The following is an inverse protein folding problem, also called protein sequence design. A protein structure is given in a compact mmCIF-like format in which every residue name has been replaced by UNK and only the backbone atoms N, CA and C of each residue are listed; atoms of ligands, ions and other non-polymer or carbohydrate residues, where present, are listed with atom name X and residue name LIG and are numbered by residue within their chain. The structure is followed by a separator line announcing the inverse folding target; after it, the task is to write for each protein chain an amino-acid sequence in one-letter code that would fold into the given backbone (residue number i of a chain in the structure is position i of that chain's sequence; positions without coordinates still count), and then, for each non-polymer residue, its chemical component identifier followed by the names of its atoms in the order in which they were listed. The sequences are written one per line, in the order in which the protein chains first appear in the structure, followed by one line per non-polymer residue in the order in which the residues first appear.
data_IF_271221136601
#
_entry.id   IF_271221136601
#
_cell.length_a   1.000
_cell.length_b   1.000
_cell.length_c   1.000
_cell.angle_alpha   90.00
_cell.angle_beta   90.00
_cell.angle_gamma   90.00
#
_symmetry.space_group_name_H-M   'P 1'
#
loop_
_entity.id
_entity.type
_entity.pdbx_description
1 polymer ?
#
# COMPACT_ATOMS: atom_id res chain seq x y z
N UNK A 1 43.04 60.31 11.00
CA UNK A 1 42.41 60.85 9.76
C UNK A 1 41.06 59.52 9.93
N UNK A 2 39.52 59.68 10.45
CA UNK A 2 38.66 59.04 11.23
C UNK A 2 37.33 59.73 9.72
N UNK A 3 38.20 59.18 8.69
CA UNK A 3 37.19 59.69 7.45
C UNK A 3 36.78 58.47 6.74
N UNK A 4 37.64 56.85 6.71
CA UNK A 4 35.93 56.08 6.06
C UNK A 4 35.13 55.85 6.84
N UNK A 5 34.63 55.67 7.91
CA UNK A 5 33.59 55.21 8.69
C UNK A 5 32.05 55.24 7.33
N UNK A 6 31.40 54.53 7.55
CA UNK A 6 30.52 54.47 6.29
C UNK A 6 29.44 55.11 6.95
N UNK A 7 28.62 56.27 6.45
CA UNK A 7 27.77 56.67 7.10
C UNK A 7 26.68 55.65 7.56
N UNK A 8 26.00 56.23 8.65
CA UNK A 8 25.08 55.26 9.46
C UNK A 8 23.98 54.50 9.06
N UNK A 9 23.43 55.36 8.33
CA UNK A 9 22.10 54.50 7.42
C UNK A 9 22.69 53.87 6.66
N UNK A 10 23.76 53.73 5.77
CA UNK A 10 23.57 52.56 5.12
C UNK A 10 23.72 51.50 6.00
N UNK A 11 24.01 51.25 7.29
CA UNK A 11 23.88 49.98 8.06
C UNK A 11 22.50 49.30 8.13
N UNK A 12 21.79 50.65 8.39
CA UNK A 12 19.66 50.67 8.55
C UNK A 12 19.72 50.14 7.15
N UNK A 13 20.02 50.53 6.47
CA UNK A 13 19.27 50.18 5.10
C UNK A 13 19.85 48.81 4.53
N UNK A 14 21.28 48.23 4.66
CA UNK A 14 21.58 47.07 5.05
C UNK A 14 20.59 46.08 5.75
N UNK A 15 20.40 46.47 6.91
CA UNK A 15 19.41 45.64 8.15
C UNK A 15 18.13 45.59 7.65
N UNK A 16 17.45 46.61 7.22
CA UNK A 16 16.02 46.53 6.35
C UNK A 16 16.17 45.70 4.87
N UNK A 17 16.80 45.98 4.23
CA UNK A 17 16.83 45.16 3.10
C UNK A 17 16.84 43.29 3.63
N UNK A 18 17.71 43.11 4.25
CA UNK A 18 17.80 41.76 4.81
C UNK A 18 16.51 41.61 5.89
N UNK A 19 15.96 42.07 6.41
CA UNK A 19 14.40 41.99 6.41
C UNK A 19 13.32 41.83 6.25
N UNK A 20 13.23 42.43 4.88
CA UNK A 20 12.51 42.38 3.99
C UNK A 20 12.70 41.09 3.38
N UNK A 21 14.35 40.86 2.85
CA UNK A 21 14.32 39.44 1.91
C UNK A 21 14.13 38.15 2.99
N UNK A 22 14.18 38.30 3.93
CA UNK A 22 13.93 37.18 5.20
C UNK A 22 12.19 37.21 4.96
N UNK A 23 11.76 38.41 5.11
CA UNK A 23 10.29 38.47 5.02
C UNK A 23 9.50 37.99 3.66
N UNK A 24 9.98 38.42 2.68
CA UNK A 24 10.10 37.42 1.10
C UNK A 24 10.18 36.01 0.96
N UNK A 25 11.29 35.71 1.83
CA UNK A 25 11.66 34.14 1.81
C UNK A 25 10.12 33.32 2.16
N UNK A 26 9.92 33.95 3.54
CA UNK A 26 8.83 33.08 4.66
C UNK A 26 7.61 33.46 3.88
N UNK A 27 7.68 34.13 3.22
CA UNK A 27 6.23 34.51 2.44
C UNK A 27 6.09 33.48 0.91
N UNK A 28 7.28 32.89 0.36
CA UNK A 28 6.83 32.14 -0.58
C UNK A 28 6.58 31.16 -0.73
N UNK A 29 5.88 30.56 0.93
CA UNK A 29 5.23 29.37 1.06
C UNK A 29 5.97 28.22 0.85
N UNK A 30 5.55 26.75 1.23
CA UNK A 30 6.38 25.63 0.91
C UNK A 30 5.94 25.40 -0.92
N UNK A 31 6.80 24.59 -1.37
CA UNK A 31 6.01 24.01 -2.74
C UNK A 31 5.07 23.22 -2.59
N UNK A 32 4.22 22.70 -2.44
CA UNK A 32 2.87 21.91 -2.37
C UNK A 32 2.85 21.04 -3.92
N UNK A 33 3.05 19.72 -3.50
CA UNK A 33 2.45 18.51 -4.27
C UNK A 33 0.86 17.75 -4.75
N UNK A 34 0.31 17.19 -5.08
CA UNK A 34 -0.74 16.62 -4.72
C UNK A 34 -0.75 15.20 -4.56
N UNK A 35 -1.25 14.83 -3.43
CA UNK A 35 -1.12 13.44 -2.80
C UNK A 35 -3.02 12.97 -2.48
N UNK A 36 -2.90 11.66 -3.01
CA UNK A 36 -4.36 10.93 -2.81
C UNK A 36 -4.86 10.88 -1.63
N UNK A 37 -5.99 10.69 -1.00
CA UNK A 37 -6.74 10.61 0.23
C UNK A 37 -7.63 10.14 0.25
N UNK A 38 -8.31 8.59 0.88
CA UNK A 38 -9.49 7.97 1.09
C UNK A 38 -10.82 9.40 0.97
N UNK A 39 -11.67 9.50 0.08
CA UNK A 39 -12.90 9.94 -0.20
C UNK A 39 -14.23 9.53 0.34
N UNK A 40 -14.06 7.96 0.58
CA UNK A 40 -14.90 7.35 1.35
C UNK A 40 -13.93 6.30 1.94
N UNK A 41 -15.16 5.51 2.72
CA UNK A 41 -14.35 4.15 3.20
C UNK A 41 -13.90 3.36 2.28
N UNK A 42 -12.63 2.62 2.16
CA UNK A 42 -12.36 1.51 1.16
C UNK A 42 -11.74 0.48 2.57
N UNK A 43 -12.35 -1.09 2.24
CA UNK A 43 -12.12 -2.18 2.84
C UNK A 43 -11.19 -2.76 2.24
N UNK A 44 -10.42 -3.33 2.73
CA UNK A 44 -9.10 -4.35 3.29
C UNK A 44 -9.72 -4.82 1.61
N UNK A 45 -8.39 -5.26 1.02
CA UNK A 45 -9.13 -6.35 -0.24
C UNK A 45 -9.69 -5.63 -1.61
N UNK A 46 -9.92 -4.06 -1.09
CA UNK A 46 -10.90 -4.00 -2.22
C UNK A 46 -10.12 -3.06 -3.11
N UNK A 47 -10.62 -2.85 -4.56
CA UNK A 47 -9.58 -2.39 -5.38
C UNK A 47 -9.90 -0.57 -5.49
N UNK A 48 -8.99 0.21 -5.65
CA UNK A 48 -9.14 1.92 -5.42
C UNK A 48 -9.36 2.23 -6.87
N UNK A 49 -10.30 2.65 -6.86
CA UNK A 49 -10.71 3.39 -7.75
C UNK A 49 -11.19 5.18 -8.12
N UNK A 50 -10.71 5.37 -8.82
CA UNK A 50 -11.17 7.07 -9.02
C UNK A 50 -12.08 7.59 -8.29
N UNK A 51 -13.33 7.55 -7.63
CA UNK A 51 -14.48 7.62 -7.05
C UNK A 51 -13.87 7.35 -5.34
N UNK A 52 -12.65 6.88 -5.16
CA UNK A 52 -12.29 6.65 -4.02
C UNK A 52 -11.11 7.36 -3.46
N UNK A 53 -10.99 8.33 -4.56
CA UNK A 53 -9.83 9.34 -4.45
C UNK A 53 -10.30 10.52 -3.90
N UNK A 54 -9.41 11.72 -2.91
CA UNK A 54 -9.54 12.93 -3.36
C UNK A 54 -7.96 13.26 -3.24
N UNK A 55 -7.67 14.28 -3.99
CA UNK A 55 -6.31 15.15 -4.27
C UNK A 55 -6.09 16.01 -3.36
N UNK A 56 -5.32 16.12 -2.36
CA UNK A 56 -4.95 17.09 -1.61
C UNK A 56 -3.97 18.13 -1.68
N UNK A 57 -3.80 18.80 -1.69
CA UNK A 57 -2.02 19.35 -1.64
C UNK A 57 -0.72 19.50 -0.34
N UNK A 58 -0.25 19.12 -0.24
CA UNK A 58 0.66 18.70 0.56
C UNK A 58 2.06 19.63 0.37
N UNK A 59 2.70 20.02 1.49
CA UNK A 59 4.33 19.97 1.36
C UNK A 59 4.85 19.10 0.61
N UNK A 60 5.65 19.76 -0.64
CA UNK A 60 6.87 18.30 -1.38
C UNK A 60 7.62 17.43 -0.23
N UNK A 61 7.45 16.52 -0.53
CA UNK A 61 8.16 15.48 0.24
C UNK A 61 7.13 14.90 1.28
N UNK A 62 6.25 14.80 1.20
CA UNK A 62 5.10 14.36 2.43
C UNK A 62 5.32 12.84 2.72
N UNK A 63 4.93 11.87 1.09
CA UNK A 63 5.59 10.93 1.28
C UNK A 63 4.97 10.75 0.02
N UNK A 64 5.87 9.36 -0.52
CA UNK A 64 5.83 9.17 -2.17
C UNK A 64 4.46 9.08 -2.22
N UNK A 65 4.03 9.16 -3.54
CA UNK A 65 2.99 9.12 -4.12
C UNK A 65 2.49 7.98 -5.08
N UNK A 66 1.89 6.70 -4.07
CA UNK A 66 2.15 5.37 -5.04
C UNK A 66 1.15 5.35 -6.48
N UNK A 67 1.22 4.30 -7.66
CA UNK A 67 1.33 4.11 -8.32
C UNK A 67 -0.31 3.58 -7.97
N UNK A 68 -1.63 4.25 -8.30
CA UNK A 68 -3.06 3.88 -8.20
C UNK A 68 -4.03 3.16 -8.93
N UNK A 69 -2.82 2.15 -10.49
CA UNK A 69 -3.21 1.47 -11.58
C UNK A 69 -3.36 0.05 -11.09
N UNK A 70 -4.67 -0.17 -10.40
CA UNK A 70 -4.88 -1.26 -9.76
C UNK A 70 -4.60 -1.25 -8.49
N UNK A 71 -4.32 -0.55 -7.68
CA UNK A 71 -4.06 0.02 -6.22
C UNK A 71 -4.90 -1.07 -5.34
N UNK A 72 -4.64 -2.00 -4.94
CA UNK A 72 -5.81 -2.74 -3.58
C UNK A 72 -5.45 -2.51 -2.31
N UNK A 73 -6.50 -1.72 -1.54
CA UNK A 73 -6.60 -1.56 -0.22
C UNK A 73 -5.55 -2.64 0.95
N UNK A 74 -5.06 -2.73 1.20
CA UNK A 74 -3.95 -3.40 2.31
C UNK A 74 -4.89 -3.24 3.73
N UNK A 75 -5.65 -2.80 4.15
CA UNK A 75 -6.59 -2.87 5.14
C UNK A 75 -7.40 -1.62 5.13
N UNK A 76 -8.10 -1.52 6.21
CA UNK A 76 -9.56 -0.87 6.33
C UNK A 76 -9.07 0.93 6.13
N UNK A 77 -9.80 1.42 5.20
CA UNK A 77 -9.10 2.80 4.96
C UNK A 77 -10.77 3.81 5.42
N UNK A 78 -10.49 5.06 6.22
CA UNK A 78 -11.82 5.79 6.80
C UNK A 78 -11.61 7.02 5.33
N UNK A 79 -12.28 7.76 5.20
CA UNK A 79 -12.42 9.28 4.70
C UNK A 79 -11.37 9.94 5.25
N UNK A 80 -10.75 10.30 4.46
CA UNK A 80 -9.64 11.48 4.60
C UNK A 80 -8.33 10.96 5.23
N UNK A 81 -8.17 9.50 5.26
CA UNK A 81 -6.49 8.65 5.27
C UNK A 81 -5.96 8.72 4.25
N UNK A 82 -4.44 9.08 4.13
CA UNK A 82 -3.62 9.15 2.80
C UNK A 82 -3.77 7.67 2.34
N UNK A 83 -3.55 7.99 1.06
CA UNK A 83 -3.24 6.73 0.34
C UNK A 83 -1.50 6.65 -0.57
N UNK A 84 -0.86 5.68 1.00
CA UNK A 84 0.41 5.54 0.82
C UNK A 84 0.78 4.48 0.55
N UNK A 85 1.90 3.93 -0.44
CA UNK A 85 2.32 2.55 -0.32
C UNK A 85 2.55 1.35 0.72
N UNK A 86 2.44 1.87 1.97
CA UNK A 86 1.97 1.55 3.11
C UNK A 86 0.78 0.85 3.38
N UNK A 87 0.02 1.32 2.85
CA UNK A 87 -1.57 0.84 2.96
C UNK A 87 -2.69 0.46 1.81
N UNK A 88 -1.35 0.44 0.78
CA UNK A 88 -2.27 -0.04 -0.54
C UNK A 88 -1.05 -1.68 -1.07
N UNK A 89 -1.51 -2.86 -1.54
CA UNK A 89 -0.64 -3.78 -2.09
C UNK A 89 -1.06 -3.67 -3.49
N UNK A 90 0.10 -3.96 -3.91
CA UNK A 90 -0.01 -3.47 -5.16
C UNK A 90 -1.10 -4.91 -6.24
N UNK A 91 -1.73 -4.94 -6.71
CA UNK A 91 -2.31 -5.75 -7.40
C UNK A 91 -1.62 -6.52 -8.00
N UNK A 92 -1.41 -7.86 -7.52
CA UNK A 92 -0.61 -9.08 -7.92
C UNK A 92 -1.03 -9.69 -8.61
N UNK A 93 -0.38 -9.76 -10.00
CA UNK A 93 -0.84 -9.91 -11.22
C UNK A 93 -0.81 -11.73 -11.15
N UNK A 94 -2.20 -12.51 -11.36
CA UNK A 94 -2.00 -13.58 -11.77
C UNK A 94 -0.56 -14.38 -12.77
N UNK A 95 -0.09 -15.19 -12.97
CA UNK A 95 0.82 -15.11 -13.76
C UNK A 95 -0.36 -15.91 -15.38
N UNK A 96 0.31 -16.00 -15.97
CA UNK A 96 -0.62 -16.48 -16.89
C UNK A 96 -0.50 -17.79 -17.16
N UNK A 97 -1.64 -18.48 -17.14
CA UNK A 97 -2.41 -20.32 -16.81
C UNK A 97 -2.10 -20.76 -15.54
N UNK A 98 -2.16 -19.40 -14.54
CA UNK A 98 -2.56 -19.76 -13.12
C UNK A 98 -3.89 -19.55 -12.63
N UNK A 99 -4.17 -20.47 -11.54
CA UNK A 99 -6.16 -20.10 -11.63
C UNK A 99 -5.88 -19.80 -9.71
N UNK A 100 -6.93 -19.05 -9.50
CA UNK A 100 -6.81 -18.59 -7.82
C UNK A 100 -7.94 -19.79 -7.37
N UNK A 101 -7.61 -19.85 -6.08
CA UNK A 101 -8.56 -21.13 -5.17
C UNK A 101 -8.36 -20.67 -4.04
N UNK A 102 -9.72 -20.52 -3.62
CA UNK A 102 -10.21 -20.54 -2.24
C UNK A 102 -9.04 -21.31 -1.00
N UNK A 103 -8.17 -20.50 -0.35
CA UNK A 103 -7.75 -21.72 0.06
C UNK A 103 -7.51 -21.16 2.01
N UNK A 104 -7.74 -22.33 2.81
CA UNK A 104 -7.01 -21.63 4.29
C UNK A 104 -5.70 -21.59 4.59
N UNK A 105 -5.52 -20.32 4.99
CA UNK A 105 -4.16 -19.69 5.07
C UNK A 105 -3.91 -19.48 6.32
N UNK A 106 -2.29 -19.20 6.95
CA UNK A 106 -2.16 -18.53 8.25
C UNK A 106 -2.46 -16.33 7.84
N UNK A 107 -3.29 -16.77 9.35
CA UNK A 107 -3.90 -15.24 9.15
C UNK A 107 -2.56 -13.76 9.11
N UNK A 108 -1.55 -13.74 9.16
CA UNK A 108 -0.35 -13.59 8.72
C UNK A 108 -0.37 -13.61 7.24
N UNK A 109 -0.14 -13.99 6.10
CA UNK A 109 0.17 -14.16 4.98
C UNK A 109 -0.84 -13.03 4.45
N UNK A 110 -0.02 -12.13 3.86
CA UNK A 110 -0.21 -11.21 3.03
C UNK A 110 -0.21 -11.37 1.51
N UNK A 111 -1.00 -10.25 0.20
CA UNK A 111 -0.81 -10.73 -0.59
C UNK A 111 0.48 -10.00 -1.11
N UNK A 112 0.83 -11.61 -1.96
CA UNK A 112 2.65 -11.15 -2.34
C UNK A 112 3.16 -12.56 -1.77
N UNK A 113 2.68 -12.73 -0.86
CA UNK A 113 3.49 -14.04 -0.21
C UNK A 113 3.64 -15.59 -0.66
N UNK A 114 4.69 -16.30 -0.87
CA UNK A 114 4.96 -17.21 -0.94
C UNK A 114 4.08 -18.32 0.14
N UNK A 115 3.51 -19.03 -0.82
CA UNK A 115 2.79 -19.98 0.33
C UNK A 115 3.34 -21.46 -0.17
N UNK A 116 3.61 -22.38 0.48
CA UNK A 116 3.64 -23.72 0.46
C UNK A 116 2.44 -24.67 0.90
N UNK A 117 1.87 -25.21 -0.37
CA UNK A 117 1.07 -25.97 0.04
C UNK A 117 1.02 -27.42 -0.58
N UNK A 118 0.50 -28.62 0.67
CA UNK A 118 0.95 -29.77 1.21
C UNK A 118 -0.03 -30.45 0.83
N UNK A 119 -0.09 -31.10 -0.06
CA UNK A 119 -1.95 -32.51 -0.02
C UNK A 119 -0.80 -33.22 0.88
N UNK A 120 -2.01 -33.91 2.03
CA UNK A 120 -1.51 -34.72 2.91
C UNK A 120 -1.19 -36.45 2.34
N UNK A 121 -2.79 -37.09 1.44
CA UNK A 121 -2.73 -38.09 0.66
C UNK A 121 -3.01 -38.08 -0.92
N UNK A 122 -2.29 -38.34 -1.99
CA UNK A 122 -1.10 -38.31 -1.91
C UNK A 122 -0.10 -37.13 -1.29
N UNK A 123 0.65 -37.29 -0.31
CA UNK A 123 1.99 -36.67 -0.12
C UNK A 123 2.26 -35.83 -1.06
N UNK A 124 2.34 -34.58 -1.78
CA UNK A 124 2.38 -33.70 -3.08
C UNK A 124 2.66 -31.87 -2.09
N UNK A 125 3.58 -31.37 -2.73
CA UNK A 125 3.74 -30.58 -2.41
C UNK A 125 4.04 -29.24 -3.84
N UNK A 126 3.58 -28.16 -3.82
CA UNK A 126 3.17 -27.21 -4.65
C UNK A 126 3.63 -25.42 -4.25
N UNK A 127 3.84 -24.92 -4.50
CA UNK A 127 3.93 -23.38 -4.52
C UNK A 127 2.65 -22.95 -4.82
N UNK A 128 2.41 -21.29 -4.28
CA UNK A 128 1.25 -20.45 -4.82
C UNK A 128 1.64 -19.18 -4.29
N UNK A 129 0.64 -18.39 -4.36
CA UNK A 129 0.94 -17.22 -3.90
C UNK A 129 -0.10 -16.17 -3.41
N UNK A 130 -0.22 -15.41 -2.48
CA UNK A 130 -1.63 -15.20 -1.91
C UNK A 130 -2.14 -13.94 -2.75
N UNK A 131 -3.06 -14.15 -3.53
CA UNK A 131 -3.74 -12.39 -4.33
C UNK A 131 -4.47 -12.05 -3.02
N UNK A 132 -5.72 -12.73 -2.59
CA UNK A 132 -6.47 -12.10 -1.48
C UNK A 132 -6.05 -12.92 0.17
N UNK A 133 -5.61 -11.66 1.39
CA UNK A 133 -5.69 -12.32 2.61
C UNK A 133 -7.28 -12.81 3.00
N UNK A 134 -6.54 -14.00 3.55
CA UNK A 134 -7.67 -14.47 4.27
C UNK A 134 -8.03 -13.64 5.56
N UNK A 135 -9.73 -13.23 5.96
CA UNK A 135 -10.07 -12.50 6.67
C UNK A 135 -10.73 -13.77 7.86
N UNK A 136 -10.63 -13.05 8.98
CA UNK A 136 -10.57 -13.59 10.35
C UNK A 136 -9.96 -15.23 10.39
N UNK A 137 -10.34 -16.01 11.22
CA UNK A 137 -10.04 -17.60 11.46
C UNK A 137 -11.32 -18.09 11.01
N UNK A 138 -11.08 -19.83 10.83
CA UNK A 138 -12.21 -20.58 10.68
C UNK A 138 -13.35 -20.36 12.03
N UNK A 139 -13.05 -19.59 12.82
CA UNK A 139 -14.18 -19.22 13.94
C UNK A 139 -14.37 -18.05 13.84
N UNK A 140 -14.33 -16.89 13.06
CA UNK A 140 -14.55 -16.02 12.89
C UNK A 140 -16.14 -15.71 11.88
N UNK A 141 -17.13 -14.91 12.47
CA UNK A 141 -18.17 -14.66 11.85
C UNK A 141 -18.32 -14.48 10.14
N UNK A 142 -16.92 -13.32 10.39
CA UNK A 142 -16.88 -13.10 9.01
C UNK A 142 -16.09 -13.98 8.15
N UNK A 143 -15.12 -14.78 8.35
CA UNK A 143 -14.54 -15.71 7.87
C UNK A 143 -14.47 -15.72 5.70
N UNK A 144 -13.34 -15.50 5.72
CA UNK A 144 -13.34 -16.19 3.97
C UNK A 144 -11.65 -16.56 3.95
N UNK A 145 -11.73 -17.31 3.32
CA UNK A 145 -10.24 -18.16 3.34
C UNK A 145 -9.45 -16.97 1.71
N UNK A 146 -8.27 -17.19 1.49
CA UNK A 146 -7.50 -16.79 1.12
C UNK A 146 -7.61 -17.06 -0.22
N UNK A 147 -7.66 -15.87 -1.15
CA UNK A 147 -7.58 -16.08 -2.63
C UNK A 147 -5.72 -16.82 -3.23
N UNK A 148 -5.69 -18.01 -3.38
CA UNK A 148 -4.17 -18.37 -3.67
C UNK A 148 -4.05 -18.61 -5.39
N UNK A 149 -2.75 -18.05 -5.62
CA UNK A 149 -2.41 -18.58 -7.37
C UNK A 149 -2.10 -19.39 -7.57
N UNK A 150 -2.17 -20.93 -7.77
CA UNK A 150 -1.67 -21.90 -8.19
C UNK A 150 -1.47 -22.19 -9.87
N UNK A 151 -0.44 -22.88 -10.18
CA UNK A 151 -0.37 -23.54 -11.85
C UNK A 151 -1.38 -24.17 -12.13
N UNK A 152 -1.73 -24.00 -13.45
CA UNK A 152 -2.54 -24.47 -13.71
C UNK A 152 -2.89 -26.18 -13.92
N UNK A 153 -1.66 -26.45 -14.05
CA UNK A 153 -1.81 -27.94 -14.34
C UNK A 153 -2.27 -28.59 -13.09
N UNK A 154 -1.87 -28.32 -11.61
CA UNK A 154 -2.27 -28.58 -10.37
C UNK A 154 -3.52 -28.20 -9.98
N UNK A 155 -4.05 -27.16 -10.38
CA UNK A 155 -5.79 -26.26 -9.75
C UNK A 155 -6.48 -27.15 -9.72
N UNK A 156 -6.61 -28.11 -10.27
CA UNK A 156 -7.70 -29.39 -9.89
C UNK A 156 -7.40 -30.65 -9.14
N UNK A 157 -6.17 -30.89 -8.96
CA UNK A 157 -5.73 -31.39 -7.96
C UNK A 157 -5.60 -30.70 -6.74
N UNK A 158 -5.37 -29.76 -6.51
CA UNK A 158 -5.59 -28.98 -5.12
C UNK A 158 -6.55 -28.37 -4.76
N UNK A 159 -7.58 -28.23 -5.77
CA UNK A 159 -9.01 -27.47 -5.38
C UNK A 159 -9.81 -29.16 -4.91
N UNK A 160 -9.55 -30.12 -5.29
CA UNK A 160 -9.30 -31.22 -4.89
C UNK A 160 -9.29 -31.85 -3.40
N UNK A 161 -8.40 -32.00 -3.69
CA UNK A 161 -7.49 -32.01 -1.85
C UNK A 161 -7.82 -30.64 -1.02
N UNK A 162 -7.75 -29.51 -1.29
CA UNK A 162 -8.94 -28.46 -0.21
C UNK A 162 -10.03 -28.73 0.03
N UNK A 163 -11.15 -29.56 -1.06
CA UNK A 163 -12.64 -29.63 -0.91
C UNK A 163 -12.80 -30.70 0.09
N UNK A 164 -11.34 -31.97 -0.47
CA UNK A 164 -11.35 -33.07 0.84
C UNK A 164 -10.69 -32.94 2.18
N UNK A 165 -10.43 -31.41 2.64
CA UNK A 165 -9.62 -31.22 3.99
C UNK A 165 -8.41 -31.92 3.73
N UNK A 166 -7.48 -32.33 3.11
CA UNK A 166 -6.69 -32.78 2.75
C UNK A 166 -5.25 -32.14 2.37
N UNK A 167 -5.88 -30.67 2.52
CA UNK A 167 -4.82 -29.58 2.15
C UNK A 167 -4.15 -29.06 3.61
N UNK A 168 -2.90 -28.75 3.86
CA UNK A 168 -2.33 -27.99 4.29
C UNK A 168 -1.84 -26.52 3.69
N UNK A 169 -1.51 -25.59 4.13
CA UNK A 169 -0.76 -24.16 3.93
C UNK A 169 0.36 -24.16 4.68
N UNK A 170 1.42 -23.51 4.23
CA UNK A 170 2.78 -23.06 5.32
C UNK A 170 2.88 -21.62 4.27
N UNK A 171 3.41 -20.59 5.13
CA UNK A 171 3.67 -19.56 4.64
C UNK A 171 5.58 -19.48 5.70
N UNK A 172 5.79 -18.93 4.41
CA UNK A 172 7.29 -18.50 4.10
C UNK A 172 7.67 -17.43 5.33
N UNK A 173 8.10 -17.88 6.87
CA UNK A 173 8.21 -15.87 7.75
C UNK A 173 9.99 -15.03 7.02
#
# INVERSE_FOLDING_TARGET
MYWLQPPPYKRWAAAGLLVVAAFLWDLRGAATEPHPFAARTIAAGSQVGAADVVWRRLPKGSFEVPDLTAAIAAVDLAPGEPLSAAVLAGAIAIPEGWWAIPIDVSPHAGPGDEVLLVVVDPPLTFSGVVIEPQRGDATSLDHRPALVAVPGDQAPLIAAAEAAGLLVSAVRP
#
